data_IF_005751138162
#
_entry.id   IF_005751138162
#
_cell.length_a   1.000
_cell.length_b   1.000
_cell.length_c   1.000
_cell.angle_alpha   90.00
_cell.angle_beta   90.00
_cell.angle_gamma   90.00
#
_symmetry.space_group_name_H-M   'P 1'
#
loop_
_entity.id
_entity.type
_entity.pdbx_description
1 polymer ?
#
# COMPACT_ATOMS: atom_id res chain seq x y z
N UNK A 1 23.86 -26.41 -2.44
CA UNK A 1 23.33 -26.77 -1.53
C UNK A 1 23.23 -25.22 -1.13
N UNK A 2 21.26 -25.01 -1.41
CA UNK A 2 20.99 -23.52 -1.62
C UNK A 2 20.96 -22.95 0.17
N UNK A 3 22.02 -22.40 0.29
CA UNK A 3 22.01 -21.72 1.62
C UNK A 3 20.71 -20.88 1.48
N UNK A 4 19.79 -20.76 2.50
CA UNK A 4 18.68 -19.52 2.59
C UNK A 4 19.50 -18.54 2.99
N UNK A 5 19.36 -17.22 2.71
CA UNK A 5 19.83 -15.88 3.58
C UNK A 5 19.83 -16.01 5.03
N UNK A 6 18.94 -16.57 5.36
CA UNK A 6 18.13 -16.51 6.66
C UNK A 6 19.49 -17.43 7.49
N UNK A 7 19.74 -18.73 6.91
CA UNK A 7 20.89 -19.37 7.41
C UNK A 7 22.11 -18.92 7.53
N UNK A 8 22.34 -17.80 6.74
CA UNK A 8 23.85 -16.66 7.15
C UNK A 8 24.35 -16.14 8.40
N UNK A 9 25.24 -15.70 8.53
CA UNK A 9 25.89 -14.84 9.69
C UNK A 9 25.15 -13.83 9.78
N UNK A 10 25.06 -13.21 8.40
CA UNK A 10 24.21 -11.98 8.48
C UNK A 10 22.83 -12.00 8.88
N UNK A 11 21.94 -13.09 9.21
CA UNK A 11 20.67 -12.74 9.99
C UNK A 11 20.96 -13.26 11.55
N UNK A 12 21.47 -11.90 12.07
CA UNK A 12 21.71 -12.60 13.81
C UNK A 12 20.62 -11.16 14.20
N UNK A 13 20.38 -11.93 15.86
CA UNK A 13 19.40 -10.96 16.39
C UNK A 13 19.42 -9.28 16.10
N UNK A 14 20.57 -8.50 16.00
CA UNK A 14 20.40 -7.25 15.98
C UNK A 14 20.38 -6.73 14.92
N UNK A 15 20.62 -7.55 13.28
CA UNK A 15 20.38 -7.03 12.27
C UNK A 15 18.05 -7.48 12.26
N UNK A 16 17.82 -8.29 13.27
CA UNK A 16 16.21 -8.61 13.22
C UNK A 16 15.79 -7.36 13.78
N UNK A 17 16.44 -6.78 14.91
CA UNK A 17 16.07 -5.79 15.85
C UNK A 17 16.04 -4.22 15.05
N UNK A 18 17.06 -4.38 14.33
CA UNK A 18 16.99 -3.24 13.03
C UNK A 18 16.02 -3.30 12.10
N UNK A 19 15.70 -4.61 11.58
CA UNK A 19 14.75 -5.01 10.37
C UNK A 19 13.24 -4.54 11.56
N UNK A 20 12.99 -4.57 12.39
CA UNK A 20 11.60 -4.51 13.59
C UNK A 20 11.24 -2.67 13.32
N UNK A 21 12.45 -2.04 14.06
CA UNK A 21 12.74 -0.68 14.32
C UNK A 21 12.41 -0.06 13.01
N UNK A 22 13.55 -0.46 12.05
CA UNK A 22 13.13 0.60 10.29
C UNK A 22 11.83 0.43 10.07
N UNK A 23 10.66 -1.04 9.74
CA UNK A 23 9.79 -1.01 9.54
C UNK A 23 8.94 -0.03 10.26
N UNK A 24 8.77 -0.20 11.81
CA UNK A 24 8.23 0.74 12.86
C UNK A 24 8.12 2.01 12.26
N UNK A 25 8.96 2.70 11.81
CA UNK A 25 9.52 4.25 12.01
C UNK A 25 9.07 4.02 10.24
N UNK A 26 9.45 3.37 9.50
CA UNK A 26 9.20 3.74 8.31
C UNK A 26 7.68 4.12 7.98
N UNK A 27 6.77 2.56 8.81
CA UNK A 27 5.65 2.32 8.18
C UNK A 27 4.63 3.92 9.06
N UNK A 28 5.34 4.20 10.15
CA UNK A 28 4.48 5.18 10.71
C UNK A 28 4.45 6.27 9.72
N UNK A 29 5.85 7.02 9.20
CA UNK A 29 6.01 8.24 8.15
C UNK A 29 5.03 8.49 7.09
N UNK A 30 5.00 7.36 6.39
CA UNK A 30 4.40 6.88 5.32
C UNK A 30 2.90 6.71 5.48
N UNK A 31 2.28 6.13 6.49
CA UNK A 31 1.01 6.28 6.90
C UNK A 31 0.61 7.70 7.51
N UNK A 32 1.32 8.36 7.79
CA UNK A 32 0.68 9.41 8.37
C UNK A 32 0.69 10.48 7.10
N UNK A 33 1.34 10.99 5.98
CA UNK A 33 1.22 11.16 5.20
C UNK A 33 0.11 10.60 4.35
N UNK A 34 -0.27 9.10 4.02
CA UNK A 34 -1.46 8.49 3.38
C UNK A 34 -2.54 8.90 4.18
N UNK A 35 -2.85 8.93 5.49
CA UNK A 35 -3.79 9.62 6.27
C UNK A 35 -4.11 10.91 6.40
N UNK A 36 -3.08 12.06 5.71
CA UNK A 36 -3.06 13.26 6.19
C UNK A 36 -4.02 13.30 4.21
N UNK A 37 -4.01 12.47 3.37
CA UNK A 37 -4.36 13.19 1.87
C UNK A 37 -5.69 12.18 1.97
N UNK A 38 -5.62 10.91 2.40
CA UNK A 38 -7.00 10.65 1.98
C UNK A 38 -8.21 10.92 3.02
N UNK A 39 -7.74 11.80 4.39
CA UNK A 39 -8.95 12.87 4.60
C UNK A 39 -9.49 13.54 4.50
N UNK A 40 -8.65 14.27 3.42
CA UNK A 40 -9.07 15.54 2.55
C UNK A 40 -10.11 15.28 1.44
N UNK A 41 -9.85 13.69 1.11
CA UNK A 41 -10.59 13.47 0.29
C UNK A 41 -12.09 12.17 0.49
N UNK A 42 -12.00 12.54 1.95
CA UNK A 42 -13.36 11.87 2.55
C UNK A 42 -13.15 10.45 2.01
N UNK A 43 -11.73 9.97 2.46
CA UNK A 43 -11.58 8.55 2.17
C UNK A 43 -11.14 7.96 3.03
N UNK A 44 -11.73 6.46 3.98
CA UNK A 44 -10.50 6.11 4.91
C UNK A 44 -9.54 5.13 4.43
N UNK A 45 -8.77 4.32 5.00
CA UNK A 45 -7.24 4.17 4.86
C UNK A 45 -7.70 2.78 3.80
N UNK A 46 -8.57 1.94 4.52
CA UNK A 46 -9.36 0.64 3.61
C UNK A 46 -9.35 0.98 2.24
N UNK A 47 -10.43 2.21 2.23
CA UNK A 47 -11.20 2.64 0.64
C UNK A 47 -10.14 2.60 -0.09
N UNK A 48 -9.21 3.71 0.19
CA UNK A 48 -8.00 4.33 -0.60
C UNK A 48 -6.58 2.89 -1.17
N UNK A 49 -6.89 1.97 -0.33
CA UNK A 49 -5.78 0.49 -0.31
C UNK A 49 -6.43 -0.44 -1.50
N UNK A 50 -8.29 -0.36 -1.09
CA UNK A 50 -8.92 -0.62 -2.87
C UNK A 50 -8.98 -0.38 -3.72
N UNK A 51 -9.06 0.94 -3.63
CA UNK A 51 -8.71 1.55 -4.73
C UNK A 51 -7.71 1.49 -5.57
N UNK A 52 -6.22 1.48 -5.21
CA UNK A 52 -4.74 1.18 -5.17
C UNK A 52 -5.37 -0.11 -6.11
N UNK A 53 -5.82 -1.73 -5.65
CA UNK A 53 -5.88 -3.11 -5.65
C UNK A 53 -6.63 -3.13 -7.27
N UNK A 54 -7.81 -1.97 -7.44
CA UNK A 54 -8.84 -2.35 -8.08
C UNK A 54 -7.49 -1.33 -9.74
N UNK A 55 -7.00 -0.20 -9.28
CA UNK A 55 -6.18 0.15 -10.36
C UNK A 55 -5.05 -0.91 -11.13
N UNK A 56 -4.63 -1.88 -9.98
CA UNK A 56 -3.48 -2.69 -10.27
C UNK A 56 -4.28 -4.28 -11.21
N UNK A 57 -5.51 -3.51 -11.99
CA UNK A 57 -6.19 -4.59 -12.17
C UNK A 57 -6.69 -5.90 -11.04
N UNK A 58 -6.22 -5.87 -10.06
CA UNK A 58 -7.51 -6.98 -9.41
C UNK A 58 -9.13 -6.85 -8.88
N UNK A 59 -9.81 -7.40 -9.97
CA UNK A 59 -10.67 -7.07 -9.90
C UNK A 59 -12.26 -8.40 -8.81
N UNK A 60 -11.50 -9.24 -8.07
CA UNK A 60 -12.31 -10.55 -6.99
C UNK A 60 -11.78 -9.93 -5.45
N UNK A 61 -12.72 -9.47 -5.38
CA UNK A 61 -13.28 -8.85 -3.94
C UNK A 61 -12.26 -9.61 -3.07
N UNK A 62 -12.15 -11.18 -3.22
CA UNK A 62 -12.00 -11.86 -2.17
C UNK A 62 -10.24 -11.87 -2.58
N UNK A 63 -9.98 -12.06 -3.71
CA UNK A 63 -8.31 -11.39 -3.83
C UNK A 63 -7.96 -10.31 -3.15
N UNK A 64 -8.42 -9.23 -3.25
CA UNK A 64 -8.36 -8.29 -2.76
C UNK A 64 -8.51 -8.12 -1.44
N UNK A 65 -9.65 -8.97 -0.47
CA UNK A 65 -9.36 -8.81 0.84
C UNK A 65 -8.27 -9.94 1.47
N UNK A 66 -8.00 -10.70 0.87
CA UNK A 66 -6.66 -11.70 1.43
C UNK A 66 -5.71 -10.75 1.22
N UNK A 67 -5.02 -10.24 0.33
CA UNK A 67 -4.18 -9.25 0.41
C UNK A 67 -4.00 -8.00 1.05
N UNK A 68 -5.19 -7.40 1.33
CA UNK A 68 -5.05 -6.30 2.58
C UNK A 68 -5.58 -6.69 3.84
N UNK A 69 -5.10 -8.04 4.14
CA UNK A 69 -5.42 -8.75 5.47
C UNK A 69 -6.95 -8.13 5.59
N UNK A 70 -8.03 -7.66 4.91
CA UNK A 70 -9.52 -7.22 5.65
C UNK A 70 -10.23 -8.48 5.45
N UNK A 71 -11.13 -8.57 6.97
CA UNK A 71 -11.96 -9.52 6.69
C UNK A 71 -13.19 -9.06 6.26
N UNK A 72 -13.85 -9.97 5.06
CA UNK A 72 -14.76 -10.97 4.23
C UNK A 72 -15.82 -9.78 4.30
N UNK A 73 -16.45 -9.28 5.41
CA UNK A 73 -17.93 -8.73 5.40
C UNK A 73 -17.14 -6.88 5.37
N UNK A 74 -15.96 -6.56 5.80
CA UNK A 74 -15.81 -5.38 6.10
C UNK A 74 -15.90 -5.17 4.15
N UNK A 75 -14.77 -5.88 3.14
CA UNK A 75 -14.94 -5.91 1.64
C UNK A 75 -16.12 -5.40 1.22
N UNK A 76 -17.04 -6.42 1.52
CA UNK A 76 -18.64 -6.12 0.44
C UNK A 76 -18.75 -4.26 1.32
N UNK A 77 -18.39 -3.82 2.27
CA UNK A 77 -18.88 -2.55 3.21
C UNK A 77 -18.21 -1.74 2.32
N UNK A 78 -17.29 -1.79 2.02
CA UNK A 78 -15.89 -0.91 1.83
C UNK A 78 -16.60 -1.07 0.04
N UNK A 79 -16.90 -1.68 -0.71
CA UNK A 79 -17.21 -1.42 -2.08
C UNK A 79 -18.74 -0.95 -2.41
N UNK A 80 -19.56 -0.91 -1.18
CA UNK A 80 -20.93 -0.46 -1.57
C UNK A 80 -20.48 1.31 -0.92
N UNK A 81 -19.95 1.37 -0.22
CA UNK A 81 -19.47 2.54 -0.07
C UNK A 81 -18.84 3.42 -1.32
N UNK A 82 -17.97 2.95 -1.64
CA UNK A 82 -17.07 3.43 -2.87
C UNK A 82 -17.96 3.70 -4.05
N UNK A 83 -18.87 2.34 -4.12
CA UNK A 83 -20.34 2.62 -5.29
C UNK A 83 -21.12 4.04 -5.03
N UNK A 84 -21.39 4.24 -3.67
CA UNK A 84 -22.17 5.29 -3.18
C UNK A 84 -21.74 6.06 -3.23
N UNK A 85 -20.18 6.78 -3.04
CA UNK A 85 -19.53 7.73 -3.43
C UNK A 85 -19.25 8.00 -5.06
N UNK A 86 -19.64 7.32 -5.14
CA UNK A 86 -19.56 7.29 -7.31
C UNK A 86 -18.05 7.34 -7.45
N UNK A 87 -17.05 6.47 -6.84
CA UNK A 87 -15.43 6.15 -7.05
C UNK A 87 -15.50 4.84 -8.00
N UNK A 88 -16.28 4.11 -7.67
CA UNK A 88 -16.56 2.82 -8.89
C UNK A 88 -17.89 2.66 -8.89
N UNK A 89 -18.09 2.01 -10.51
CA UNK A 89 -19.33 1.43 -11.04
C UNK A 89 -19.39 0.40 -10.39
N UNK A 90 -20.65 0.27 -11.01
CA UNK A 90 -21.25 -1.32 -10.86
C UNK A 90 -20.44 -2.76 -11.03
N UNK A 91 -19.97 -2.85 -11.89
CA UNK A 91 -18.69 -3.50 -12.30
C UNK A 91 -17.72 -3.81 -11.90
N UNK A 92 -17.15 -2.52 -10.67
CA UNK A 92 -15.98 -2.86 -9.57
C UNK A 92 -14.91 -2.00 -10.77
N UNK A 93 -15.20 -0.86 -11.64
CA UNK A 93 -14.22 -0.11 -12.19
C UNK A 93 -13.99 1.10 -11.76
N UNK A 94 -12.85 1.85 -11.59
CA UNK A 94 -12.99 3.54 -10.93
C UNK A 94 -13.20 3.88 -12.01
N UNK A 95 -14.16 4.94 -11.56
CA UNK A 95 -14.58 5.84 -12.42
C UNK A 95 -13.74 6.78 -12.81
N UNK A 96 -14.19 7.92 -13.72
CA UNK A 96 -13.14 9.35 -13.94
C UNK A 96 -13.23 9.95 -12.97
N UNK A 97 -14.18 10.20 -12.27
CA UNK A 97 -14.25 10.95 -10.83
C UNK A 97 -13.38 10.25 -9.63
N UNK A 98 -13.26 9.45 -9.19
CA UNK A 98 -12.73 8.28 -8.35
C UNK A 98 -11.25 8.10 -9.12
N UNK A 99 -10.75 8.34 -10.62
CA UNK A 99 -9.33 8.24 -11.09
C UNK A 99 -9.02 9.63 -10.99
N UNK A 100 -9.69 10.77 -10.87
CA UNK A 100 -9.02 12.16 -10.48
C UNK A 100 -8.65 12.14 -9.24
N UNK A 101 -9.19 11.86 -8.02
CA UNK A 101 -9.16 11.44 -6.68
C UNK A 101 -8.17 10.96 -6.61
N UNK A 102 -8.41 9.69 -7.29
CA UNK A 102 -6.80 8.82 -7.01
C UNK A 102 -5.45 9.09 -7.27
N UNK A 103 -5.82 9.98 -8.82
CA UNK A 103 -4.41 10.04 -8.91
C UNK A 103 -3.89 11.22 -8.08
N UNK A 104 -4.87 12.65 -8.02
CA UNK A 104 -4.69 13.80 -6.91
C UNK A 104 -3.43 12.86 -5.72
N UNK A 105 -4.21 12.12 -4.86
CA UNK A 105 -4.38 11.61 -3.52
C UNK A 105 -2.40 10.86 -3.70
N UNK A 106 -2.39 9.36 -4.77
CA UNK A 106 -1.40 9.15 -4.79
C UNK A 106 0.08 9.99 -5.71
N UNK A 107 -0.48 10.97 -6.53
CA UNK A 107 0.78 12.29 -7.10
C UNK A 107 1.65 12.70 -5.58
N UNK A 108 0.92 13.59 -4.55
CA UNK A 108 0.98 13.74 -3.35
C UNK A 108 1.50 13.12 -1.76
N UNK A 109 1.14 12.00 -2.43
CA UNK A 109 1.91 11.06 -1.57
C UNK A 109 3.16 10.39 -1.80
N UNK A 110 3.01 10.57 -3.36
CA UNK A 110 4.44 9.89 -4.16
C UNK A 110 5.50 10.83 -3.87
N UNK A 111 5.09 12.28 -3.99
CA UNK A 111 6.09 13.66 -3.46
C UNK A 111 6.62 13.57 -2.50
N UNK A 112 6.02 13.03 -1.24
CA UNK A 112 6.19 12.94 0.08
C UNK A 112 7.41 11.60 0.08
N UNK A 113 6.64 10.63 0.03
CA UNK A 113 7.81 9.36 0.02
C UNK A 113 8.90 9.84 -0.95
N UNK A 114 8.78 10.32 -1.98
CA UNK A 114 10.20 10.33 -2.76
C UNK A 114 11.24 11.22 -1.80
N UNK A 115 10.94 12.02 -1.09
CA UNK A 115 11.67 13.36 -0.06
C UNK A 115 12.04 12.21 1.15
N UNK A 116 11.14 11.09 1.50
CA UNK A 116 11.64 10.16 2.71
C UNK A 116 13.07 9.51 2.54
N UNK A 117 12.89 9.24 0.74
CA UNK A 117 13.90 8.07 0.18
C UNK A 117 14.97 8.77 -0.70
N UNK A 118 15.32 10.18 -0.65
CA UNK A 118 15.71 10.96 -1.96
C UNK A 118 17.03 10.53 -1.40
N UNK A 119 17.75 10.35 -0.42
CA UNK A 119 19.31 10.16 0.00
C UNK A 119 19.53 8.32 -0.37
N UNK A 120 18.58 7.55 -0.69
CA UNK A 120 18.58 5.91 -0.81
C UNK A 120 19.37 6.07 -2.24
N UNK A 121 20.26 4.81 -2.28
CA UNK A 121 20.92 4.37 -3.80
C UNK A 121 19.85 3.96 -4.60
N UNK A 122 19.72 3.95 -5.50
CA UNK A 122 18.79 3.07 -7.23
C UNK A 122 18.63 1.55 -6.56
N UNK A 123 20.16 1.08 -6.28
CA UNK A 123 20.15 -0.52 -6.55
C UNK A 123 20.03 -1.18 -4.72
N UNK A 124 19.65 -0.12 -4.32
CA UNK A 124 18.75 -0.35 -2.70
C UNK A 124 17.46 -0.37 -2.58
N UNK A 125 16.91 0.85 -3.60
CA UNK A 125 15.40 0.79 -3.73
C UNK A 125 15.06 -0.35 -4.15
N UNK A 126 15.61 -0.55 -5.55
CA UNK A 126 14.94 -1.26 -6.50
C UNK A 126 14.99 -3.02 -5.42
N UNK A 127 15.75 -3.11 -4.29
CA UNK A 127 16.25 -4.51 -3.53
C UNK A 127 15.12 -4.31 -2.79
N UNK A 128 14.90 -3.38 -2.10
CA UNK A 128 13.49 -3.37 -1.25
C UNK A 128 12.13 -3.30 -1.74
N UNK A 129 12.09 -2.55 -3.34
CA UNK A 129 10.95 -3.02 -3.89
C UNK A 129 10.62 -4.51 -4.21
N UNK A 130 11.62 -5.19 -4.64
CA UNK A 130 11.67 -6.47 -4.99
C UNK A 130 11.50 -7.41 -3.78
N UNK A 131 12.02 -6.82 -2.42
CA UNK A 131 11.90 -7.75 -1.94
C UNK A 131 10.17 -7.41 -0.68
N UNK A 132 9.90 -6.54 -0.95
CA UNK A 132 7.98 -6.28 -0.54
C UNK A 132 6.88 -6.71 -2.17
N UNK A 133 7.59 -6.83 -3.40
CA UNK A 133 6.59 -7.66 -4.42
C UNK A 133 6.87 -8.83 -3.87
N UNK A 134 7.53 -9.76 -3.21
CA UNK A 134 7.68 -11.48 -2.83
C UNK A 134 7.50 -11.72 -1.57
N UNK A 135 6.72 -10.36 -0.72
CA UNK A 135 6.43 -11.18 0.35
C UNK A 135 4.72 -10.97 0.47
#
# INVERSE_FOLDING_TARGET
>A
MNFKFVDTLYFKEDNILEIILGIHRTNKLIQQEILIEIEKNDLTLNEFLVLIEIRKEFKQKIQISKKLFIKRQNINIIFQTLLKKELINKNNQITNHGNSILDKSIKKISEKIKILFEKIDHKNMSGFINILENL
#
